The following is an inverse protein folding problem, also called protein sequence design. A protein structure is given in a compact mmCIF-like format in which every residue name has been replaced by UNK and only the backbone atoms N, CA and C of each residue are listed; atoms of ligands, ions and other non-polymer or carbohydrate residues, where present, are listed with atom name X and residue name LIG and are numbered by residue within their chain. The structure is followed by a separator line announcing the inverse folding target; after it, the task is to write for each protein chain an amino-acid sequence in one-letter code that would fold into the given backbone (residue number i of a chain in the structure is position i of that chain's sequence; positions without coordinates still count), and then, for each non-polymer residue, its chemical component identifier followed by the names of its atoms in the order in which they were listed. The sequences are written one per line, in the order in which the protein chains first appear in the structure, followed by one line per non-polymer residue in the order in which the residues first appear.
data_IF_824261182606
#
_entry.id   IF_824261182606
#
_cell.length_a   1.000
_cell.length_b   1.000
_cell.length_c   1.000
_cell.angle_alpha   90.00
_cell.angle_beta   90.00
_cell.angle_gamma   90.00
#
_symmetry.space_group_name_H-M   'P 1'
#
loop_
_entity.id
_entity.type
_entity.pdbx_description
1 polymer ?
#
# COMPACT_ATOMS: atom_id res chain seq x y z
N UNK A 1 2.68 -4.95 -32.78
CA UNK A 1 1.70 -3.77 -32.25
C UNK A 1 0.40 -4.09 -31.88
N UNK A 2 -0.37 -4.74 -32.47
CA UNK A 2 -2.08 -5.51 -31.93
C UNK A 2 -1.93 -6.24 -30.87
N UNK A 3 -0.85 -7.27 -30.53
CA UNK A 3 -0.40 -7.88 -29.51
C UNK A 3 -0.95 -6.32 -28.10
N UNK A 4 -0.61 -5.31 -27.89
CA UNK A 4 -0.02 -4.54 -26.90
C UNK A 4 -1.59 -3.77 -26.69
N UNK A 5 -2.81 -3.73 -27.94
CA UNK A 5 -4.01 -3.69 -27.54
C UNK A 5 -4.90 -4.60 -26.71
N UNK A 6 -4.70 -6.19 -27.09
CA UNK A 6 -5.05 -7.14 -26.51
C UNK A 6 -4.29 -7.16 -24.84
N UNK A 7 -2.94 -6.93 -24.84
CA UNK A 7 -2.60 -7.09 -23.61
C UNK A 7 -3.19 -5.74 -22.38
N UNK A 8 -3.27 -4.65 -22.92
CA UNK A 8 -4.26 -3.32 -22.21
C UNK A 8 -5.94 -3.71 -22.01
N UNK A 9 -6.27 -4.10 -22.69
CA UNK A 9 -7.80 -4.73 -22.75
C UNK A 9 -7.63 -5.87 -21.55
N UNK A 10 -6.94 -6.62 -21.48
CA UNK A 10 -6.53 -7.78 -20.46
C UNK A 10 -6.18 -7.33 -19.35
N UNK A 11 -5.28 -6.29 -19.28
CA UNK A 11 -5.18 -5.85 -17.85
C UNK A 11 -6.02 -4.84 -17.24
N UNK A 12 -6.84 -3.93 -18.37
CA UNK A 12 -7.96 -3.69 -17.64
C UNK A 12 -9.34 -4.21 -17.60
N UNK A 13 -9.20 -5.33 -18.17
CA UNK A 13 -10.04 -6.48 -17.17
C UNK A 13 -9.65 -6.94 -16.43
N UNK A 14 -8.34 -6.60 -16.16
CA UNK A 14 -7.71 -7.70 -14.36
C UNK A 14 -8.19 -6.96 -13.58
N UNK A 15 -7.36 -4.94 -14.04
CA UNK A 15 -8.09 -4.22 -13.17
C UNK A 15 -9.48 -3.94 -12.63
N UNK A 16 -10.27 -4.66 -13.70
CA UNK A 16 -12.12 -4.32 -12.79
C UNK A 16 -12.62 -4.98 -12.57
N UNK A 17 -11.59 -6.58 -12.76
CA UNK A 17 -12.34 -7.87 -11.63
C UNK A 17 -11.71 -7.59 -10.42
N UNK A 18 -10.36 -7.30 -9.78
CA UNK A 18 -9.68 -6.47 -9.12
C UNK A 18 -10.32 -5.63 -7.95
N UNK A 19 -10.93 -4.50 -9.13
CA UNK A 19 -12.10 -3.52 -8.31
C UNK A 19 -12.80 -3.95 -7.74
N UNK A 20 -13.96 -4.76 -8.56
CA UNK A 20 -14.87 -5.26 -8.16
C UNK A 20 -14.41 -6.46 -7.18
N UNK A 21 -13.88 -6.90 -7.12
CA UNK A 21 -13.40 -7.92 -5.90
C UNK A 21 -13.01 -6.95 -4.45
N UNK A 22 -12.47 -6.11 -5.01
CA UNK A 22 -12.62 -5.11 -3.47
C UNK A 22 -13.43 -4.50 -3.06
N UNK A 23 -14.51 -4.00 -4.03
CA UNK A 23 -16.00 -3.38 -3.95
C UNK A 23 -16.57 -4.75 -3.66
N UNK A 24 -16.77 -5.74 -3.61
CA UNK A 24 -17.61 -6.70 -3.14
C UNK A 24 -17.13 -6.82 -1.54
N UNK A 25 -15.80 -7.56 -1.59
CA UNK A 25 -15.29 -7.40 0.38
C UNK A 25 -15.83 -6.12 0.89
N UNK A 26 -16.09 -4.76 0.48
CA UNK A 26 -16.26 -3.90 1.10
C UNK A 26 -17.94 -3.68 1.42
N UNK A 27 -18.24 -4.40 0.24
CA UNK A 27 -20.23 -3.78 0.79
C UNK A 27 -20.44 -5.22 1.90
N UNK A 28 -19.81 -6.50 1.53
CA UNK A 28 -20.55 -7.56 2.08
C UNK A 28 -19.18 -8.40 2.63
N UNK A 29 -18.70 -7.67 3.92
CA UNK A 29 -17.65 -8.36 4.53
C UNK A 29 -17.38 -9.42 5.16
N UNK A 30 -18.97 -9.63 5.99
CA UNK A 30 -18.80 -11.13 6.38
C UNK A 30 -19.19 -12.28 5.65
N UNK A 31 -20.02 -11.97 4.27
CA UNK A 31 -20.27 -12.98 3.35
C UNK A 31 -19.10 -13.21 2.50
N UNK A 32 -17.66 -12.20 2.18
CA UNK A 32 -16.89 -12.66 1.62
C UNK A 32 -15.61 -13.38 2.82
N UNK A 33 -15.63 -13.23 4.14
CA UNK A 33 -14.97 -14.04 5.27
C UNK A 33 -15.62 -15.40 4.97
N UNK A 34 -16.94 -15.21 5.06
CA UNK A 34 -17.33 -17.16 5.08
C UNK A 34 -16.97 -17.66 3.85
N UNK A 35 -16.99 -16.44 2.44
CA UNK A 35 -16.50 -17.35 1.04
C UNK A 35 -14.99 -17.92 1.35
N UNK A 36 -14.18 -16.74 1.85
CA UNK A 36 -12.89 -17.20 2.37
C UNK A 36 -12.26 -18.43 3.21
N UNK A 37 -13.34 -18.11 4.19
CA UNK A 37 -13.22 -19.65 5.44
C UNK A 37 -13.62 -21.15 4.56
N UNK A 38 -14.94 -20.97 3.50
CA UNK A 38 -14.86 -22.03 3.15
C UNK A 38 -14.48 -22.76 1.71
N UNK A 39 -14.22 -21.86 1.45
CA UNK A 39 -13.50 -21.95 -0.26
C UNK A 39 -12.19 -21.27 -0.47
N UNK A 40 -11.54 -20.86 0.53
CA UNK A 40 -10.12 -20.18 0.36
C UNK A 40 -8.78 -20.72 -0.44
N UNK A 41 -9.09 -22.02 -0.19
CA UNK A 41 -8.03 -22.76 -0.93
C UNK A 41 -8.34 -22.56 -2.36
N UNK A 42 -9.76 -23.12 -2.85
CA UNK A 42 -10.09 -23.10 -4.39
C UNK A 42 -9.97 -21.39 -5.26
N UNK A 43 -10.03 -20.50 -3.90
CA UNK A 43 -9.60 -19.17 -4.63
C UNK A 43 -8.20 -18.88 -4.83
N UNK A 44 -7.44 -19.58 -4.01
CA UNK A 44 -5.84 -19.13 -3.93
C UNK A 44 -5.68 -19.92 -5.18
N UNK A 45 -6.50 -20.92 -5.97
CA UNK A 45 -6.09 -22.26 -6.99
C UNK A 45 -6.29 -20.86 -8.34
N UNK A 46 -7.63 -20.18 -7.89
CA UNK A 46 -7.65 -19.44 -9.52
C UNK A 46 -6.75 -18.30 -9.17
N UNK A 47 -6.39 -17.87 -8.26
CA UNK A 47 -5.29 -16.79 -8.45
C UNK A 47 -3.77 -17.06 -9.03
N UNK A 48 -3.36 -18.48 -8.60
CA UNK A 48 -2.32 -18.88 -9.11
C UNK A 48 -2.35 -19.56 -10.64
N UNK A 49 -3.87 -20.05 -11.02
CA UNK A 49 -4.18 -19.46 -12.51
C UNK A 49 -4.16 -18.69 -13.49
N UNK A 50 -4.43 -17.27 -12.44
CA UNK A 50 -4.42 -16.25 -13.37
C UNK A 50 -2.60 -15.64 -13.71
N UNK A 51 -1.90 -16.04 -12.25
CA UNK A 51 -0.49 -15.95 -12.74
C UNK A 51 0.23 -16.17 -14.05
N UNK A 52 -0.13 -17.71 -14.43
CA UNK A 52 -0.07 -18.25 -15.03
C UNK A 52 -0.26 -17.75 -16.90
N UNK A 53 -1.08 -17.15 -16.16
CA UNK A 53 -1.44 -16.18 -17.82
C UNK A 53 -0.76 -15.21 -17.80
N UNK A 54 -0.67 -14.60 -16.75
CA UNK A 54 0.62 -13.02 -16.87
C UNK A 54 2.14 -14.15 -17.45
N UNK A 55 2.41 -14.75 -16.47
CA UNK A 55 4.08 -15.18 -16.67
C UNK A 55 3.37 -15.83 -18.47
N UNK A 56 2.91 -16.48 -19.32
CA UNK A 56 2.73 -16.80 -20.66
C UNK A 56 2.61 -15.39 -21.45
N UNK A 57 2.00 -14.43 -21.10
CA UNK A 57 1.62 -12.86 -21.71
C UNK A 57 2.90 -12.35 -21.76
N UNK A 58 3.40 -12.38 -20.82
CA UNK A 58 4.90 -11.66 -20.30
C UNK A 58 6.05 -12.72 -21.63
N UNK A 59 6.32 -14.15 -21.59
CA UNK A 59 6.82 -14.83 -22.67
C UNK A 59 6.59 -14.69 -23.47
N UNK A 60 5.49 -14.14 -24.62
CA UNK A 60 5.25 -13.97 -26.04
C UNK A 60 5.29 -12.68 -26.01
N UNK A 61 5.67 -11.44 -24.71
CA UNK A 61 6.39 -10.11 -25.10
C UNK A 61 7.55 -9.96 -25.24
N UNK A 62 8.53 -10.58 -24.12
CA UNK A 62 9.73 -11.09 -24.34
C UNK A 62 10.46 -11.89 -25.80
N UNK A 63 9.60 -12.92 -26.39
CA UNK A 63 9.50 -13.29 -27.67
C UNK A 63 9.30 -12.09 -28.91
N UNK A 64 8.09 -11.10 -28.86
CA UNK A 64 7.78 -10.50 -29.69
C UNK A 64 9.07 -9.53 -29.41
N UNK A 65 9.13 -9.11 -28.63
CA UNK A 65 10.52 -7.72 -28.60
C UNK A 65 11.91 -8.22 -29.29
N UNK A 66 12.06 -9.75 -28.95
CA UNK A 66 13.44 -10.27 -29.40
C UNK A 66 13.12 -10.43 -31.12
N UNK A 67 11.92 -10.69 -31.55
CA UNK A 67 11.26 -11.36 -32.98
C UNK A 67 11.76 -9.91 -33.65
N UNK A 68 11.26 -8.39 -32.92
CA UNK A 68 11.19 -7.39 -33.69
C UNK A 68 12.78 -6.79 -33.17
N UNK A 69 13.83 -6.89 -32.22
CA UNK A 69 14.88 -6.24 -32.54
C UNK A 69 15.86 -7.33 -33.68
N UNK A 70 15.20 -8.57 -34.00
CA UNK A 70 16.29 -9.32 -34.78
C UNK A 70 15.27 -9.39 -36.12
N UNK A 71 14.90 -8.40 -36.21
CA UNK A 71 14.17 -7.76 -37.98
C UNK A 71 13.38 -8.51 -38.24
N UNK A 72 12.92 -9.81 -37.67
CA UNK A 72 11.72 -11.04 -37.83
C UNK A 72 10.35 -10.09 -38.62
N UNK A 73 10.27 -10.77 -39.64
CA UNK A 73 9.13 -10.46 -40.48
C UNK A 73 8.14 -11.39 -40.05
N UNK A 74 8.39 -12.55 -39.48
CA UNK A 74 7.51 -13.70 -38.69
C UNK A 74 6.05 -13.16 -38.52
N UNK A 75 5.26 -14.02 -38.46
CA UNK A 75 3.92 -13.24 -38.05
C UNK A 75 3.71 -14.19 -37.62
N UNK A 76 3.14 -13.90 -36.30
CA UNK A 76 2.16 -14.34 -35.18
C UNK A 76 1.04 -14.62 -35.65
N UNK A 77 0.57 -16.34 -35.95
CA UNK A 77 -0.58 -16.68 -36.21
C UNK A 77 -2.14 -15.92 -35.94
N UNK A 78 -1.98 -16.21 -34.51
CA UNK A 78 -3.41 -15.76 -34.07
C UNK A 78 -3.07 -14.03 -34.11
N UNK A 79 -1.92 -13.68 -33.84
CA UNK A 79 -1.87 -11.98 -33.94
C UNK A 79 -2.12 -11.25 -35.03
N UNK A 80 -1.90 -12.02 -35.81
CA UNK A 80 -2.33 -12.18 -37.51
C UNK A 80 -3.99 -11.94 -37.81
N UNK A 81 -4.29 -12.77 -37.20
CA UNK A 81 -5.93 -13.09 -37.35
C UNK A 81 -6.54 -11.70 -36.47
N UNK A 82 -6.34 -11.25 -35.61
CA UNK A 82 -6.67 -10.57 -34.62
C UNK A 82 -6.45 -8.81 -35.29
N UNK A 83 -5.05 -8.59 -36.10
CA UNK A 83 -4.38 -7.25 -36.70
C UNK A 83 -5.67 -7.35 -38.16
N UNK A 84 -6.17 -8.19 -38.43
CA UNK A 84 -7.25 -8.30 -39.86
C UNK A 84 -8.40 -7.26 -39.21
N UNK A 85 -8.56 -6.80 -37.91
CA UNK A 85 -9.88 -6.63 -37.55
C UNK A 85 -9.44 -4.76 -37.42
N UNK A 86 -10.20 -3.86 -38.23
CA UNK A 86 -9.69 -2.49 -37.92
C UNK A 86 -9.83 -1.54 -36.82
N UNK A 87 -10.55 -2.69 -35.82
CA UNK A 87 -10.92 -1.83 -34.28
C UNK A 87 -9.63 -2.09 -33.72
N UNK A 88 -9.15 -2.79 -34.10
CA UNK A 88 -7.54 -3.36 -33.45
C UNK A 88 -6.41 -2.30 -33.32
N UNK A 89 -6.17 -2.40 -34.80
CA UNK A 89 -5.23 -1.58 -35.14
C UNK A 89 -5.73 0.06 -34.76
N UNK A 90 -7.11 0.41 -35.18
CA UNK A 90 -7.55 1.86 -34.02
C UNK A 90 -6.92 2.28 -33.10
N UNK A 91 -7.03 1.22 -32.37
CA UNK A 91 -7.02 0.99 -30.33
C UNK A 91 -5.54 0.83 -30.17
N UNK A 92 -4.90 0.17 -31.24
CA UNK A 92 -3.29 0.36 -31.07
C UNK A 92 -2.87 1.22 -31.04
N UNK A 93 -3.12 2.05 -32.43
CA UNK A 93 -2.68 3.31 -32.92
C UNK A 93 -3.00 4.53 -31.57
N UNK A 94 -4.00 4.47 -30.55
CA UNK A 94 -4.19 5.15 -29.84
C UNK A 94 -3.54 5.02 -28.47
N UNK A 95 -3.43 3.39 -28.18
CA UNK A 95 -2.79 2.82 -26.65
C UNK A 95 -1.23 2.97 -26.97
N UNK A 96 -0.53 3.26 -28.01
CA UNK A 96 0.80 3.27 -28.16
C UNK A 96 1.41 4.63 -27.72
N UNK A 97 1.11 5.68 -27.93
CA UNK A 97 1.72 6.93 -28.16
C UNK A 97 1.37 7.44 -26.22
N UNK A 98 -0.17 6.61 -25.56
CA UNK A 98 -0.36 6.88 -24.36
C UNK A 98 0.56 6.39 -23.88
N UNK A 99 0.97 4.69 -24.01
CA UNK A 99 1.72 4.28 -23.13
C UNK A 99 3.22 4.85 -23.37
N UNK A 100 3.60 5.13 -24.28
CA UNK A 100 4.97 5.53 -24.52
C UNK A 100 5.22 7.33 -23.92
N UNK A 101 4.08 7.94 -23.51
CA UNK A 101 3.93 8.47 -23.04
C UNK A 101 4.19 8.60 -21.13
N UNK A 102 3.32 7.78 -20.67
CA UNK A 102 2.48 7.36 -19.50
C UNK A 102 3.96 6.74 -18.89
N UNK A 103 4.47 5.77 -19.30
CA UNK A 103 5.63 4.83 -18.77
C UNK A 103 6.97 5.83 -18.33
N UNK A 104 7.15 6.48 -19.48
CA UNK A 104 8.12 7.20 -18.68
C UNK A 104 7.92 8.99 -17.61
N UNK A 105 6.59 8.79 -17.83
CA UNK A 105 6.14 9.75 -17.00
C UNK A 105 6.29 9.24 -15.36
N UNK A 106 5.84 8.19 -15.28
CA UNK A 106 5.49 7.69 -14.02
C UNK A 106 6.77 7.13 -13.70
N UNK A 107 7.91 6.89 -14.46
CA UNK A 107 9.32 5.75 -14.25
C UNK A 107 9.88 7.52 -13.73
N UNK A 108 9.77 8.85 -14.27
CA UNK A 108 10.50 10.08 -13.42
C UNK A 108 9.61 9.84 -12.30
N UNK A 109 8.52 10.33 -11.96
CA UNK A 109 7.88 10.76 -10.86
C UNK A 109 8.02 9.52 -9.63
N UNK A 110 8.23 8.24 -10.20
CA UNK A 110 8.71 7.30 -9.08
C UNK A 110 10.29 7.84 -8.88
N UNK A 111 11.11 7.82 -9.30
CA UNK A 111 12.21 7.82 -9.26
C UNK A 111 12.54 9.33 -8.35
N UNK A 112 11.80 10.31 -8.78
CA UNK A 112 11.67 11.77 -8.19
C UNK A 112 11.15 11.34 -6.41
N UNK A 113 9.75 10.92 -6.85
CA UNK A 113 8.88 10.81 -5.17
C UNK A 113 10.00 9.56 -4.35
N UNK A 114 11.00 8.58 -4.89
CA UNK A 114 11.63 7.83 -4.41
C UNK A 114 13.09 8.29 -3.91
N UNK A 115 13.38 9.57 -4.13
CA UNK A 115 14.31 10.56 -4.05
C UNK A 115 13.66 11.95 -3.02
N UNK A 116 13.14 12.30 -2.95
CA UNK A 116 12.44 12.83 -1.87
C UNK A 116 12.49 12.02 -0.53
N UNK A 117 12.36 10.82 -0.60
CA UNK A 117 12.12 9.96 0.80
C UNK A 117 13.27 9.12 0.94
N UNK A 118 13.98 8.80 2.59
CA UNK A 118 14.92 8.46 2.72
C UNK A 118 14.41 6.71 3.98
N UNK A 119 15.37 6.09 3.93
CA UNK A 119 15.35 4.83 4.90
C UNK A 119 15.76 5.79 6.82
N UNK A 120 14.82 4.93 7.54
CA UNK A 120 15.20 5.09 9.07
C UNK A 120 16.65 5.28 9.00
N UNK A 121 16.75 6.21 10.01
CA UNK A 121 18.65 7.12 10.37
C UNK A 121 18.26 8.51 11.44
N UNK A 122 18.35 9.56 10.46
CA UNK A 122 17.94 10.66 11.49
C UNK A 122 16.44 10.87 11.79
N UNK A 123 16.27 11.35 12.90
CA UNK A 123 14.64 12.08 13.15
C UNK A 123 14.09 13.05 12.10
N UNK A 124 13.19 12.55 11.84
CA UNK A 124 12.36 13.03 10.78
C UNK A 124 11.04 13.54 10.97
N UNK A 125 10.11 14.43 10.36
CA UNK A 125 8.98 14.91 10.78
C UNK A 125 7.77 13.79 10.59
N UNK A 126 7.73 13.21 9.26
CA UNK A 126 6.84 12.59 8.62
C UNK A 126 7.74 11.18 8.58
N UNK A 127 6.71 9.95 8.92
CA UNK A 127 7.42 8.53 9.17
C UNK A 127 5.81 7.75 8.41
N UNK A 128 6.47 7.31 7.47
CA UNK A 128 5.34 6.09 6.48
C UNK A 128 6.00 4.82 6.85
N UNK A 129 5.83 4.25 7.72
CA UNK A 129 6.05 2.62 8.17
C UNK A 129 4.86 1.57 7.63
N UNK A 130 5.57 0.83 6.61
CA UNK A 130 4.79 -0.17 5.66
C UNK A 130 5.09 -1.76 5.85
N UNK A 131 3.91 -2.19 5.84
CA UNK A 131 3.97 -4.25 6.01
C UNK A 131 4.70 -4.39 4.50
N UNK A 132 5.77 -5.23 4.70
CA UNK A 132 6.84 -5.92 3.92
C UNK A 132 5.89 -7.25 3.07
N UNK A 133 4.74 -7.82 3.67
CA UNK A 133 3.84 -8.20 3.20
C UNK A 133 2.57 -7.58 2.04
N UNK A 134 2.73 -6.86 2.06
CA UNK A 134 2.05 -5.82 1.17
C UNK A 134 2.38 -5.95 -0.70
N UNK A 135 2.24 -6.37 -1.49
CA UNK A 135 2.65 -6.70 -2.35
C UNK A 135 2.51 -5.41 -3.32
N UNK A 136 3.22 -4.30 -3.01
CA UNK A 136 3.80 -3.23 -3.47
C UNK A 136 4.88 -2.67 -2.99
N UNK A 137 5.85 -2.46 -3.67
CA UNK A 137 6.93 -2.32 -4.07
C UNK A 137 7.64 -0.46 -3.44
N UNK A 138 8.38 -0.22 -2.55
CA UNK A 138 8.78 0.71 -2.37
C UNK A 138 8.40 1.99 -2.93
N UNK A 139 9.47 2.14 -4.09
CA UNK A 139 9.09 3.28 -5.34
C UNK A 139 7.66 3.53 -5.20
N UNK A 140 6.46 2.66 -5.33
CA UNK A 140 5.26 2.46 -5.25
C UNK A 140 4.58 3.29 -4.25
N UNK A 141 5.08 3.08 -2.71
CA UNK A 141 4.71 4.00 -1.85
C UNK A 141 5.17 5.37 -1.93
N UNK A 142 6.22 5.15 -2.48
CA UNK A 142 6.88 6.82 -2.18
C UNK A 142 6.20 7.76 -3.40
N UNK A 143 5.29 6.83 -4.51
CA UNK A 143 4.76 7.79 -5.62
C UNK A 143 3.02 7.78 -4.85
N UNK A 144 2.89 7.18 -4.22
CA UNK A 144 1.49 7.17 -3.51
C UNK A 144 1.30 8.43 -2.47
N UNK A 145 2.96 8.35 -1.41
CA UNK A 145 3.37 10.01 -0.88
C UNK A 145 3.44 11.02 -1.32
N UNK A 146 3.65 10.89 -2.70
CA UNK A 146 4.59 11.84 -3.11
C UNK A 146 3.97 13.50 -3.18
N UNK A 147 2.83 13.35 -3.30
CA UNK A 147 2.47 15.09 -2.58
C UNK A 147 2.06 15.46 -1.30
N UNK A 148 2.30 14.01 -0.41
CA UNK A 148 2.35 14.69 1.16
C UNK A 148 4.02 14.68 1.13
N UNK A 149 4.79 14.19 0.50
CA UNK A 149 6.41 14.17 0.79
C UNK A 149 6.91 15.68 0.80
N UNK A 150 6.17 16.08 -0.95
CA UNK A 150 6.46 17.33 -1.28
C UNK A 150 5.85 18.34 -0.24
N UNK A 151 4.49 18.19 0.60
CA UNK A 151 4.06 19.17 1.46
C UNK A 151 4.76 19.36 2.74
N UNK A 152 5.58 18.13 3.31
CA UNK A 152 6.48 17.93 4.25
C UNK A 152 7.64 18.66 4.25
N UNK A 153 8.09 18.67 2.77
CA UNK A 153 9.34 19.28 2.52
C UNK A 153 9.12 20.88 2.68
N UNK A 154 7.79 21.41 2.24
CA UNK A 154 7.78 22.81 1.96
C UNK A 154 7.57 23.19 3.57
N UNK A 155 7.40 22.64 4.39
CA UNK A 155 6.87 22.54 6.13
C UNK A 155 7.77 22.47 6.77
N UNK A 156 8.84 21.68 6.49
CA UNK A 156 10.24 20.72 7.55
C UNK A 156 11.74 21.03 6.81
N UNK A 157 11.47 20.80 5.58
CA UNK A 157 12.46 21.42 5.03
C UNK A 157 13.11 19.64 4.34
N UNK A 158 14.11 19.72 3.32
CA UNK A 158 14.57 18.40 2.90
C UNK A 158 14.97 17.37 4.11
N UNK A 159 14.57 15.86 3.39
CA UNK A 159 15.13 15.13 4.65
C UNK A 159 14.19 14.34 5.43
N UNK A 160 12.81 15.12 5.67
CA UNK A 160 11.99 15.45 6.20
C UNK A 160 10.84 14.11 6.41
N UNK A 161 11.23 12.91 5.23
CA UNK A 161 10.10 12.07 5.21
C UNK A 161 11.07 10.91 5.21
N UNK A 162 10.74 9.69 5.93
CA UNK A 162 11.19 8.49 5.81
C UNK A 162 10.11 7.55 5.24
N UNK A 163 10.47 6.62 4.71
CA UNK A 163 9.73 5.90 3.89
C UNK A 163 10.19 4.37 4.59
N UNK A 164 10.15 3.51 5.27
CA UNK A 164 10.32 2.67 5.59
C UNK A 164 9.42 1.30 5.86
N UNK A 165 10.22 -0.11 6.11
CA UNK A 165 9.50 -1.12 6.22
C UNK A 165 8.79 -0.95 7.84
N UNK A 166 7.66 -1.75 8.66
CA UNK A 166 7.44 -1.46 10.00
C UNK A 166 8.04 -2.77 10.74
N UNK A 167 8.83 -2.46 11.63
CA UNK A 167 9.37 -3.26 12.80
C UNK A 167 9.16 -2.30 13.54
N UNK A 168 9.86 -3.36 15.31
CA UNK A 168 9.63 -2.59 16.07
C UNK A 168 10.26 -1.36 16.04
N UNK A 169 11.81 -1.32 15.50
CA UNK A 169 12.60 -0.24 15.88
C UNK A 169 12.46 0.87 15.06
N UNK A 170 11.82 0.52 13.95
CA UNK A 170 11.65 1.90 12.81
C UNK A 170 10.23 2.64 13.63
N UNK A 171 8.96 2.03 14.44
CA UNK A 171 7.76 2.14 15.08
C UNK A 171 8.59 3.03 15.93
N UNK A 172 9.45 2.05 17.18
CA UNK A 172 9.82 2.90 18.15
C UNK A 172 10.49 4.60 17.71
N UNK A 173 11.20 4.64 16.61
CA UNK A 173 11.71 6.11 15.94
C UNK A 173 11.18 6.54 15.40
N UNK A 174 9.88 6.37 15.15
CA UNK A 174 8.86 6.83 14.26
C UNK A 174 7.75 7.52 15.46
N UNK A 175 7.74 6.66 16.92
CA UNK A 175 7.07 7.19 17.47
C UNK A 175 7.65 8.41 18.80
N UNK A 176 8.90 7.90 18.45
CA UNK A 176 10.17 8.74 19.82
C UNK A 176 9.98 10.25 19.02
N UNK A 177 10.23 10.46 17.28
CA UNK A 177 10.59 11.70 16.73
C UNK A 177 9.31 11.89 15.68
N UNK A 178 8.49 11.57 15.62
CA UNK A 178 7.55 12.20 14.31
C UNK A 178 6.23 12.90 14.74
N UNK A 179 6.20 13.87 14.17
CA UNK A 179 5.00 14.62 14.12
C UNK A 179 3.80 14.10 13.66
N UNK A 180 3.91 13.33 12.09
CA UNK A 180 3.15 12.89 11.31
C UNK A 180 3.85 11.18 11.44
N UNK A 181 2.65 10.25 11.52
CA UNK A 181 3.30 8.39 11.75
C UNK A 181 2.14 7.91 10.72
N UNK A 182 2.50 7.00 9.71
CA UNK A 182 1.39 6.79 8.94
C UNK A 182 1.90 5.20 8.92
N UNK A 183 0.65 4.33 9.01
CA UNK A 183 1.29 3.21 9.18
C UNK A 183 0.44 2.09 8.36
N UNK A 184 0.82 1.50 7.61
CA UNK A 184 0.29 1.15 5.99
C UNK A 184 0.84 -0.42 6.15
N UNK A 185 -0.64 -1.24 6.67
CA UNK A 185 -0.30 -2.32 7.28
C UNK A 185 -1.95 -3.31 7.11
N UNK A 186 -1.86 -4.60 7.26
CA UNK A 186 -3.01 -5.21 7.93
C UNK A 186 -3.55 -4.87 8.94
N UNK A 187 -4.84 -5.07 9.08
CA UNK A 187 -5.49 -5.07 10.59
C UNK A 187 -6.64 -5.93 10.89
N UNK A 188 -6.72 -6.11 11.51
CA UNK A 188 -7.75 -7.14 12.34
C UNK A 188 -8.55 -6.85 13.84
N UNK A 189 -9.95 -6.59 14.06
CA UNK A 189 -10.14 -6.29 15.43
C UNK A 189 -9.37 -4.93 16.21
N UNK A 190 -9.61 -4.41 15.61
CA UNK A 190 -8.95 -3.17 16.32
C UNK A 190 -7.13 -2.60 16.01
N UNK A 191 -6.85 -3.97 15.66
CA UNK A 191 -4.61 -4.18 15.44
C UNK A 191 -4.71 -3.74 14.46
N UNK A 192 -3.44 -3.27 14.37
CA UNK A 192 -2.59 -2.74 13.22
C UNK A 192 -1.54 -4.30 13.01
N UNK A 193 -1.27 -5.12 12.04
CA UNK A 193 -0.77 -6.17 12.26
C UNK A 193 0.36 -5.82 10.88
N UNK A 194 1.70 -6.71 10.76
CA UNK A 194 2.53 -6.94 9.72
C UNK A 194 2.40 -8.27 9.36
N UNK A 195 2.39 -8.89 7.77
CA UNK A 195 1.89 -10.18 7.72
C UNK A 195 3.42 -11.01 6.58
N UNK A 196 3.48 -11.58 7.28
CA UNK A 196 4.60 -12.24 6.08
C UNK A 196 6.13 -11.53 5.88
N UNK A 197 5.82 -10.70 7.32
CA UNK A 197 7.60 -9.65 7.40
C UNK A 197 8.58 -10.32 8.07
N UNK A 198 9.71 -10.20 8.23
CA UNK A 198 10.88 -10.77 8.66
C UNK A 198 10.18 -10.60 10.30
N UNK A 199 9.55 -9.65 10.52
CA UNK A 199 9.25 -9.70 11.97
C UNK A 199 7.77 -9.25 11.96
N UNK A 200 6.58 -10.28 12.00
CA UNK A 200 5.64 -9.97 12.68
C UNK A 200 5.43 -9.25 14.14
N UNK A 201 5.17 -8.11 13.60
CA UNK A 201 4.83 -7.17 14.82
C UNK A 201 2.75 -7.06 14.56
N UNK A 202 2.64 -6.89 15.86
CA UNK A 202 1.24 -6.76 16.32
C UNK A 202 1.01 -4.34 16.95
N UNK A 203 0.29 -4.15 16.43
CA UNK A 203 0.28 -3.14 17.11
C UNK A 203 -1.11 -2.47 17.62
N UNK A 204 -1.69 -2.09 18.66
CA UNK A 204 -2.95 -1.63 19.85
C UNK A 204 -3.12 -0.29 20.56
N UNK A 205 -3.71 0.20 20.58
CA UNK A 205 -3.90 0.73 21.66
C UNK A 205 -4.41 0.16 23.21
N UNK A 206 -3.73 0.96 23.93
CA UNK A 206 -4.39 -0.07 25.41
C UNK A 206 -6.01 0.18 25.39
N UNK A 207 -6.32 -1.03 26.25
CA UNK A 207 -7.27 -0.96 26.81
C UNK A 207 -7.45 0.13 28.10
N UNK A 208 -8.88 0.77 27.49
CA UNK A 208 -9.56 1.63 28.41
C UNK A 208 -10.00 1.42 30.07
N UNK A 209 -9.70 0.16 30.30
CA UNK A 209 -9.55 -0.58 31.95
C UNK A 209 -8.21 0.06 32.91
N UNK A 210 -7.10 0.27 31.72
CA UNK A 210 -6.16 0.44 32.97
C UNK A 210 -5.71 0.98 34.20
N UNK A 211 -5.77 0.76 34.94
CA UNK A 211 -5.89 1.43 36.12
C UNK A 211 -4.96 2.78 36.58
N UNK A 212 -5.35 3.91 36.13
CA UNK A 212 -5.32 5.12 36.79
C UNK A 212 -3.52 5.65 36.68
N UNK A 213 -2.47 4.72 36.50
CA UNK A 213 -1.25 5.57 36.28
C UNK A 213 -0.88 5.64 35.01
N UNK A 214 -1.48 4.50 34.22
CA UNK A 214 -0.81 4.65 32.65
C UNK A 214 -1.75 5.39 31.68
N UNK A 215 -2.88 5.86 32.45
CA UNK A 215 -3.62 6.97 31.11
C UNK A 215 -3.16 8.08 31.13
N UNK A 216 -2.18 8.63 31.24
CA UNK A 216 -1.47 9.75 31.45
C UNK A 216 -0.49 9.29 30.23
N UNK A 217 -0.04 8.45 30.35
CA UNK A 217 1.11 8.45 29.10
C UNK A 217 0.53 7.69 27.45
N UNK A 218 1.10 8.67 26.54
CA UNK A 218 1.08 8.38 25.16
C UNK A 218 1.67 7.07 24.86
N UNK A 219 0.77 6.00 24.20
CA UNK A 219 2.02 4.87 24.08
C UNK A 219 0.94 4.10 23.19
N UNK A 220 1.41 3.17 22.09
CA UNK A 220 1.11 1.84 22.15
C UNK A 220 1.55 0.89 22.40
N UNK A 221 0.56 -0.23 22.68
CA UNK A 221 1.24 -1.54 22.93
C UNK A 221 1.69 -2.26 21.70
N UNK A 222 2.91 -2.95 21.45
CA UNK A 222 3.19 -4.04 20.77
C UNK A 222 3.82 -5.07 21.25
N UNK A 223 3.69 -6.02 20.74
CA UNK A 223 4.49 -7.67 20.01
C UNK A 223 4.84 -8.24 19.32
N UNK A 224 5.44 -9.53 19.33
CA UNK A 224 6.29 -9.56 17.89
C UNK A 224 6.33 -10.93 18.21
N UNK A 225 5.62 -11.66 17.10
CA UNK A 225 5.13 -13.08 16.89
C UNK A 225 6.92 -13.90 16.90
N UNK A 226 7.04 -14.57 17.43
CA UNK A 226 9.00 -15.37 17.74
C UNK A 226 8.47 -16.74 16.97
N UNK A 227 9.63 -16.88 16.51
CA UNK A 227 9.91 -18.36 15.72
C UNK A 227 8.70 -19.60 15.97
N UNK A 228 8.18 -19.78 17.20
CA UNK A 228 7.65 -20.60 18.15
C UNK A 228 6.60 -20.38 17.52
N UNK A 229 5.82 -19.42 16.99
CA UNK A 229 4.52 -18.74 16.98
C UNK A 229 3.85 -18.23 18.20
N UNK A 230 4.98 -17.50 18.99
CA UNK A 230 4.04 -17.29 20.42
C UNK A 230 4.28 -15.39 20.16
N UNK A 231 3.67 -14.91 20.61
CA UNK A 231 3.03 -13.80 21.11
C UNK A 231 4.52 -13.19 22.06
N UNK A 232 5.91 -12.48 22.10
CA UNK A 232 6.09 -11.71 23.20
C UNK A 232 5.41 -11.21 23.50
N UNK A 233 6.47 -10.59 24.84
CA UNK A 233 5.77 -10.03 25.83
C UNK A 233 5.33 -9.02 25.59
N UNK A 234 4.35 -8.47 26.12
CA UNK A 234 3.82 -7.11 24.90
C UNK A 234 4.82 -5.98 25.60
N UNK A 235 5.06 -4.80 25.23
CA UNK A 235 5.86 -3.75 24.84
C UNK A 235 5.23 -2.12 25.23
N UNK A 236 5.24 -1.51 26.04
CA UNK A 236 4.85 -0.40 25.96
C UNK A 236 5.72 0.77 24.93
N UNK A 237 5.42 0.80 23.76
CA UNK A 237 6.18 2.00 22.91
C UNK A 237 5.59 3.33 23.31
N UNK A 238 6.33 4.16 24.00
CA UNK A 238 6.43 5.50 23.80
C UNK A 238 5.47 6.34 23.11
N UNK A 239 4.59 7.57 22.70
CA UNK A 239 4.75 8.56 21.47
C UNK A 239 5.10 9.82 22.21
N UNK A 240 6.00 10.36 21.17
CA UNK A 240 5.91 12.04 21.76
C UNK A 240 4.87 12.83 21.81
N UNK A 241 5.99 13.79 22.54
CA UNK A 241 4.59 14.39 22.70
C UNK A 241 4.68 15.63 21.37
N UNK A 242 5.13 16.34 20.23
CA UNK A 242 4.75 16.53 19.37
C UNK A 242 3.92 15.65 18.08
N UNK A 243 3.68 14.53 18.37
CA UNK A 243 3.48 13.76 17.19
C UNK A 243 1.67 14.99 17.68
N UNK A 244 1.32 14.68 16.18
CA UNK A 244 0.33 15.71 15.75
C UNK A 244 -0.43 15.02 14.97
N UNK A 245 -0.35 13.77 14.46
CA UNK A 245 -1.03 12.74 13.68
C UNK A 245 -0.83 11.61 13.20
N UNK A 246 -1.43 11.01 13.58
CA UNK A 246 -1.05 9.43 13.27
C UNK A 246 -2.75 8.93 12.13
N UNK A 247 -1.70 8.17 11.24
CA UNK A 247 -2.59 7.82 9.91
C UNK A 247 -2.49 6.01 10.21
N UNK A 248 -3.86 5.48 10.53
CA UNK A 248 -3.59 4.14 10.46
C UNK A 248 -4.03 3.60 9.62
N UNK A 249 -3.55 2.95 8.54
CA UNK A 249 -4.29 2.76 7.12
C UNK A 249 -3.85 0.77 7.16
N UNK A 250 -4.86 0.40 8.38
CA UNK A 250 -4.86 -1.21 8.61
C UNK A 250 -6.59 -1.06 8.86
N UNK A 251 -6.95 -2.34 8.15
CA UNK A 251 -8.23 -2.86 7.86
C UNK A 251 -8.80 -3.00 9.41
N UNK A 252 -9.92 -2.54 9.59
CA UNK A 252 -10.86 -2.80 10.85
C UNK A 252 -9.68 -2.27 12.05
N UNK A 253 -9.08 -1.50 11.66
CA UNK A 253 -8.20 -0.98 13.02
C UNK A 253 -8.87 0.35 14.04
N UNK A 254 -9.95 0.67 13.11
CA UNK A 254 -10.97 1.18 13.38
C UNK A 254 -11.95 0.62 14.17
N UNK A 255 -11.79 -0.03 15.06
CA UNK A 255 -13.18 -1.30 15.79
C UNK A 255 -12.86 -0.24 17.03
N UNK A 256 -11.62 -0.26 17.53
CA UNK A 256 -10.83 0.56 18.52
C UNK A 256 -10.20 1.98 18.42
N UNK A 257 -10.96 3.04 17.60
CA UNK A 257 -10.55 4.00 16.99
C UNK A 257 -10.42 5.35 18.25
N UNK A 258 -11.56 5.08 19.14
CA UNK A 258 -11.64 6.03 20.29
C UNK A 258 -10.53 5.49 21.62
N UNK A 259 -9.83 3.93 21.92
CA UNK A 259 -8.80 3.99 22.34
C UNK A 259 -7.60 4.74 21.66
N UNK A 260 -7.46 4.28 20.27
CA UNK A 260 -5.86 4.87 19.63
C UNK A 260 -6.24 6.42 19.44
N UNK A 261 -7.22 7.26 19.54
CA UNK A 261 -7.37 8.50 19.85
C UNK A 261 -7.22 9.45 21.17
N UNK A 262 -7.64 8.55 22.13
CA UNK A 262 -7.27 8.74 23.81
C UNK A 262 -5.92 8.66 23.82
N UNK A 263 -5.26 7.47 23.35
CA UNK A 263 -3.89 7.12 24.00
C UNK A 263 -2.42 8.19 23.07
N UNK A 264 -3.27 8.78 21.96
CA UNK A 264 -2.65 9.34 21.13
C UNK A 264 -2.41 10.72 21.23
N UNK A 265 -3.76 11.24 22.17
CA UNK A 265 -4.24 13.02 22.39
C UNK A 265 -3.14 13.47 22.89
N UNK A 266 -2.59 14.48 21.89
CA UNK A 266 -3.75 15.49 21.36
C UNK A 266 -3.46 15.06 19.82
N UNK A 267 -2.88 13.91 19.85
CA UNK A 267 -2.38 13.60 17.76
C UNK A 267 -3.85 13.45 17.24
N UNK A 268 -4.11 13.76 16.17
CA UNK A 268 -5.41 13.42 15.57
C UNK A 268 -5.16 11.75 15.07
N UNK A 269 -5.96 11.26 15.24
CA UNK A 269 -5.98 9.74 14.28
C UNK A 269 -7.10 9.66 13.51
N UNK A 270 -6.48 9.46 12.50
CA UNK A 270 -6.94 8.49 11.20
C UNK A 270 -7.10 7.04 10.78
N UNK A 271 -8.31 6.81 11.47
CA UNK A 271 -8.23 4.80 11.34
C UNK A 271 -9.81 4.98 10.52
N UNK A 272 -9.86 3.18 10.14
CA UNK A 272 -11.23 3.16 9.53
C UNK A 272 -11.45 1.74 9.73
N UNK A 273 -12.86 1.62 10.42
CA UNK A 273 -13.60 0.62 11.07
C UNK A 273 -14.00 -0.63 9.77
N UNK A 274 -13.55 -0.62 8.79
CA UNK A 274 -14.10 -1.38 7.76
C UNK A 274 -12.68 -1.78 6.43
N UNK A 275 -12.75 -2.87 5.75
CA UNK A 275 -11.74 -2.36 4.52
C UNK A 275 -12.09 -1.31 3.65
N UNK A 276 -11.09 -1.53 3.28
CA UNK A 276 -10.54 0.15 2.60
C UNK A 276 -9.75 -0.53 1.43
N UNK A 277 -10.50 -0.06 0.55
CA UNK A 277 -9.32 0.13 -0.88
C UNK A 277 -7.92 0.87 -0.85
N UNK A 278 -6.93 0.10 -1.71
CA UNK A 278 -5.82 1.11 -2.12
C UNK A 278 -5.89 2.35 -2.82
N UNK A 279 -7.29 2.26 -3.54
CA UNK A 279 -7.93 3.73 -4.39
C UNK A 279 -8.51 5.04 -2.58
N UNK A 280 -8.83 4.42 -2.19
CA UNK A 280 -9.36 5.17 -1.00
C UNK A 280 -8.09 5.81 -0.32
N UNK A 281 -6.73 5.21 0.03
CA UNK A 281 -5.82 5.56 0.84
C UNK A 281 -5.09 6.56 -0.09
N UNK A 282 -5.28 6.07 -1.72
CA UNK A 282 -4.43 6.82 -2.58
C UNK A 282 -5.03 8.11 -2.73
N UNK A 283 -6.49 7.96 -2.56
CA UNK A 283 -7.04 9.51 -2.80
C UNK A 283 -6.75 10.43 -1.62
N UNK A 284 -6.85 9.61 -0.67
CA UNK A 284 -6.73 10.23 0.69
C UNK A 284 -4.84 11.02 0.52
N UNK A 285 -3.54 10.08 0.36
CA UNK A 285 -2.25 10.48 0.14
C UNK A 285 -2.54 11.58 -1.01
N UNK A 286 -3.10 11.76 -1.98
CA UNK A 286 -2.99 12.57 -3.24
C UNK A 286 -3.50 13.73 -2.87
N UNK A 287 -4.45 13.70 -2.14
CA UNK A 287 -5.39 15.06 -2.25
C UNK A 287 -5.75 15.86 -0.76
N UNK A 288 -6.45 14.81 0.16
CA UNK A 288 -6.92 15.31 1.56
C UNK A 288 -5.11 14.94 2.90
N UNK A 289 -4.94 14.50 2.69
CA UNK A 289 -3.40 14.19 3.44
C UNK A 289 -2.27 15.43 3.35
N UNK A 290 -1.88 15.78 2.25
CA UNK A 290 -1.52 17.31 2.11
C UNK A 290 -2.24 18.40 2.48
N UNK A 291 -3.27 18.57 2.42
CA UNK A 291 -4.46 19.61 2.88
C UNK A 291 -4.22 19.68 4.24
N UNK A 292 -3.98 18.36 4.81
CA UNK A 292 -3.97 18.01 6.66
C UNK A 292 -2.34 18.66 7.47
N UNK A 293 -1.79 18.18 6.65
CA UNK A 293 -0.34 18.31 7.08
C UNK A 293 -0.02 19.96 6.97
N UNK A 294 -0.59 20.74 6.05
CA UNK A 294 -0.11 22.29 5.86
C UNK A 294 -1.08 23.46 7.16
N UNK A 295 -2.31 22.38 7.88
CA UNK A 295 -2.98 22.58 9.16
C UNK A 295 -2.04 22.61 9.79
N UNK A 296 -1.15 21.17 10.45
CA UNK A 296 -0.38 21.07 11.55
C UNK A 296 0.21 22.43 12.08
N UNK A 297 1.07 22.35 13.21
CA UNK A 297 1.50 23.13 13.41
C UNK A 297 2.82 23.29 13.36
#
# INVERSE_FOLDING_TARGET
MAAFAFFLMFFLAACLYDTGECFFIIQFPDFARQLIEQWGSFLAYLDYASWLLIVALVALWITLLGLTLAGSTWQVPLLKRLMRRPRVIRLSLLANPLVLLFVPLITVLALHATSLTRRSGEAAAVYFLYDEGISVPRWGFALGLYRITLQAQKKWGKGCTVLDSLNRETLRVALANGKVVILATHGKDGYADTCYAPEVLRVWPPDTRAVDEEKSSRYLRVSVLGADNKWSKEENVPANSHLQLAYIFACDGGKKASQWQEHLAPAQVITYNRASTVLDHAFWFALTGPARLKKLQ
#
